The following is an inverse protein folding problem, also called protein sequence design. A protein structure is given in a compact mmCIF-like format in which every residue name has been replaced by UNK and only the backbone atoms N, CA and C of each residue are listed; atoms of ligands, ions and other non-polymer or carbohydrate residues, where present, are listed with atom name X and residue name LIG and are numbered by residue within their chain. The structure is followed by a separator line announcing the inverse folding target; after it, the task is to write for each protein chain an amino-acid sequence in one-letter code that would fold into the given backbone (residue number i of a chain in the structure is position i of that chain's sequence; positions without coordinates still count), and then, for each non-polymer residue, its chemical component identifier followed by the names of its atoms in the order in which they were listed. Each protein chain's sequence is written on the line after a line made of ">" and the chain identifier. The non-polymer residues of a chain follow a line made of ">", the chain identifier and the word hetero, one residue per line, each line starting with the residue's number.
data_IF_642740724633
#
_entry.id   IF_642740724633
#
_cell.length_a   1.000
_cell.length_b   1.000
_cell.length_c   1.000
_cell.angle_alpha   90.00
_cell.angle_beta   90.00
_cell.angle_gamma   90.00
#
_symmetry.space_group_name_H-M   'P 1'
#
loop_
_entity.id
_entity.type
_entity.pdbx_description
1 polymer ?
#
# COMPACT_ATOMS: atom_id res chain seq x y z
N UNK A 1 -25.55 -33.73 -12.94
CA UNK A 1 -25.13 -32.48 -12.53
C UNK A 1 -25.93 -31.44 -12.57
N UNK A 2 -26.54 -30.83 -12.03
CA UNK A 2 -27.50 -29.41 -12.10
C UNK A 2 -26.96 -28.43 -12.29
N UNK A 3 -27.39 -27.55 -13.40
CA UNK A 3 -27.08 -26.40 -13.70
C UNK A 3 -28.23 -25.24 -13.34
N UNK A 4 -27.78 -24.79 -12.07
CA UNK A 4 -28.76 -23.48 -11.32
C UNK A 4 -28.29 -22.14 -12.13
N UNK A 5 -29.49 -21.80 -12.85
CA UNK A 5 -29.58 -20.34 -13.42
C UNK A 5 -30.48 -19.28 -12.82
N UNK A 6 -29.54 -18.18 -12.89
CA UNK A 6 -30.18 -17.10 -12.10
C UNK A 6 -30.18 -15.69 -12.90
N UNK A 7 -31.13 -14.79 -12.52
CA UNK A 7 -32.36 -15.11 -12.18
C UNK A 7 -33.42 -15.52 -13.08
N UNK A 8 -34.52 -16.40 -12.10
CA UNK A 8 -35.93 -16.78 -12.99
C UNK A 8 -36.73 -16.34 -12.16
N UNK A 9 -37.94 -16.03 -13.03
CA UNK A 9 -39.40 -16.01 -12.37
C UNK A 9 -39.89 -17.31 -12.08
N UNK A 10 -40.54 -17.33 -11.00
CA UNK A 10 -41.30 -18.20 -10.68
C UNK A 10 -40.20 -19.52 -10.20
N UNK A 11 -38.80 -19.26 -9.82
CA UNK A 11 -38.01 -19.87 -8.64
C UNK A 11 -37.61 -19.40 -7.58
N UNK A 12 -37.86 -20.46 -6.92
CA UNK A 12 -37.26 -19.92 -5.12
C UNK A 12 -36.23 -20.18 -5.21
N UNK A 13 -35.17 -19.19 -4.24
CA UNK A 13 -33.95 -19.59 -3.92
C UNK A 13 -33.67 -19.10 -2.43
N UNK A 14 -33.01 -20.06 -1.76
CA UNK A 14 -32.43 -20.06 -0.91
C UNK A 14 -31.33 -19.38 -0.84
N UNK A 15 -30.22 -19.19 0.78
CA UNK A 15 -29.33 -18.57 0.72
C UNK A 15 -28.32 -19.26 0.49
N UNK A 16 -27.43 -20.18 0.17
CA UNK A 16 -26.61 -20.96 -0.45
C UNK A 16 -26.83 -20.97 -2.38
N UNK A 17 -27.90 -20.27 -2.86
CA UNK A 17 -28.33 -19.75 -4.38
C UNK A 17 -27.44 -18.27 -4.40
N UNK A 18 -27.86 -17.63 -3.28
CA UNK A 18 -27.77 -16.13 -3.24
C UNK A 18 -26.60 -16.30 -2.95
N UNK A 19 -25.62 -16.66 -2.32
CA UNK A 19 -24.04 -16.38 -1.81
C UNK A 19 -23.49 -16.97 -3.13
N UNK A 20 -24.05 -18.13 -4.22
CA UNK A 20 -23.56 -18.21 -5.36
C UNK A 20 -23.52 -17.48 -6.38
N UNK A 21 -24.68 -16.70 -6.15
CA UNK A 21 -24.85 -15.55 -7.22
C UNK A 21 -23.81 -14.59 -7.20
N UNK A 22 -23.42 -14.70 -5.97
CA UNK A 22 -22.23 -13.28 -5.33
C UNK A 22 -21.27 -13.83 -5.55
N UNK A 23 -20.63 -14.87 -5.21
CA UNK A 23 -19.32 -15.87 -5.32
C UNK A 23 -18.15 -14.95 -6.39
N UNK A 24 -18.59 -14.44 -7.07
CA UNK A 24 -17.53 -13.54 -8.21
C UNK A 24 -17.12 -12.48 -7.43
N UNK A 25 -17.39 -12.44 -6.93
CA UNK A 25 -16.57 -11.11 -5.68
C UNK A 25 -15.45 -11.33 -4.92
N UNK A 26 -14.40 -10.70 -5.07
CA UNK A 26 -13.45 -10.86 -3.96
C UNK A 26 -13.59 -10.55 -3.02
N UNK A 27 -12.72 -11.24 -1.54
CA UNK A 27 -12.75 -11.35 -0.63
C UNK A 27 -12.32 -10.01 -0.31
N UNK A 28 -12.65 -9.25 0.93
CA UNK A 28 -12.40 -7.79 1.15
C UNK A 28 -13.31 -6.69 1.94
N UNK A 29 -12.51 -5.88 2.30
CA UNK A 29 -13.75 -4.95 2.64
C UNK A 29 -13.94 -4.03 1.58
N UNK A 30 -15.54 -3.36 1.52
CA UNK A 30 -16.38 -2.87 0.71
C UNK A 30 -15.52 -1.51 0.31
N UNK A 31 -14.83 -0.75 1.24
CA UNK A 31 -14.21 0.52 0.88
C UNK A 31 -12.82 0.47 1.55
N UNK A 32 -11.58 1.08 1.39
CA UNK A 32 -10.69 1.42 2.24
C UNK A 32 -11.15 2.45 3.54
N UNK A 33 -11.86 3.41 3.09
CA UNK A 33 -11.44 4.59 3.78
C UNK A 33 -12.30 4.59 5.00
N UNK A 34 -13.25 3.63 5.31
CA UNK A 34 -14.35 4.01 6.16
C UNK A 34 -14.24 2.79 7.11
N UNK A 35 -14.65 1.37 5.86
CA UNK A 35 -15.35 0.07 6.36
C UNK A 35 -13.81 -0.60 6.93
N UNK A 36 -14.54 -1.23 8.28
CA UNK A 36 -13.75 -1.62 9.21
C UNK A 36 -12.27 -1.15 9.51
N UNK A 37 -12.65 0.33 9.46
CA UNK A 37 -11.21 1.29 9.66
C UNK A 37 -10.86 0.99 11.36
N UNK A 38 -9.53 0.96 11.89
CA UNK A 38 -9.33 0.85 12.92
C UNK A 38 -8.60 2.19 13.60
N UNK A 39 -9.29 2.23 14.48
CA UNK A 39 -8.20 3.80 15.44
C UNK A 39 -8.14 3.32 16.97
N UNK A 40 -7.49 4.25 17.47
CA UNK A 40 -7.17 4.18 19.14
C UNK A 40 -8.15 5.17 19.79
N UNK A 41 -9.31 4.29 20.68
CA UNK A 41 -9.83 5.45 21.52
C UNK A 41 -9.59 5.29 22.95
N UNK A 42 -8.95 4.83 23.26
CA UNK A 42 -7.97 4.53 24.74
C UNK A 42 -6.83 4.17 24.99
N UNK A 43 -6.48 3.94 26.13
CA UNK A 43 -4.57 3.62 26.15
C UNK A 43 -4.73 2.37 25.53
N UNK A 44 -5.42 1.43 25.95
CA UNK A 44 -5.48 0.10 25.15
C UNK A 44 -6.53 -0.51 24.43
N UNK A 45 -6.98 1.11 24.36
CA UNK A 45 -8.64 0.60 23.75
C UNK A 45 -8.45 0.85 22.08
N UNK A 46 -9.03 0.00 21.40
CA UNK A 46 -9.07 0.22 19.95
C UNK A 46 -10.13 0.12 19.34
N UNK A 47 -11.25 0.79 18.81
CA UNK A 47 -12.30 0.60 17.89
C UNK A 47 -11.99 0.31 16.48
N UNK A 48 -12.97 -0.91 16.01
CA UNK A 48 -13.20 -1.27 14.51
C UNK A 48 -14.88 -0.31 14.04
N UNK A 49 -14.47 0.55 13.20
CA UNK A 49 -15.36 1.22 12.73
C UNK A 49 -16.41 0.17 11.87
N UNK A 50 -17.84 0.62 12.04
CA UNK A 50 -18.77 0.24 11.26
C UNK A 50 -18.24 -0.28 9.67
N UNK A 51 -18.70 -1.35 9.18
CA UNK A 51 -18.10 -1.62 7.70
C UNK A 51 -19.13 -2.95 6.90
N UNK A 52 -18.82 -3.05 5.93
CA UNK A 52 -19.06 -3.89 5.00
C UNK A 52 -18.06 -4.97 4.01
N UNK A 53 -18.00 -5.92 4.42
CA UNK A 53 -16.97 -6.96 3.90
C UNK A 53 -17.76 -8.22 3.28
N UNK A 54 -17.00 -8.79 2.28
CA UNK A 54 -17.14 -10.15 1.72
C UNK A 54 -16.42 -11.44 2.10
N UNK A 55 -16.59 -12.54 2.54
CA UNK A 55 -15.49 -13.19 2.26
C UNK A 55 -16.04 -14.66 1.52
N UNK A 56 -15.33 -15.15 0.62
CA UNK A 56 -15.43 -16.06 -0.14
C UNK A 56 -14.57 -17.32 0.95
N UNK A 57 -15.39 -18.28 1.15
CA UNK A 57 -15.06 -19.71 2.19
C UNK A 57 -15.04 -20.92 1.35
N UNK A 58 -15.76 -21.03 0.35
CA UNK A 58 -15.28 -21.53 -0.51
C UNK A 58 -15.51 -21.35 -2.13
N UNK A 59 -15.14 -22.42 -3.20
CA UNK A 59 -15.38 -21.85 -4.73
C UNK A 59 -16.47 -21.36 -5.11
N UNK A 60 -17.59 -21.83 -4.60
CA UNK A 60 -18.98 -21.25 -4.70
C UNK A 60 -19.97 -20.62 -3.56
N UNK A 61 -19.04 -20.17 -2.57
CA UNK A 61 -19.33 -19.79 -1.48
C UNK A 61 -18.91 -18.37 -1.03
N UNK A 62 -19.76 -17.58 -0.15
CA UNK A 62 -19.29 -16.15 0.44
C UNK A 62 -20.40 -16.12 0.89
N UNK A 63 -19.85 -14.94 2.48
CA UNK A 63 -20.78 -14.12 3.44
C UNK A 63 -20.53 -12.91 3.36
N UNK A 64 -21.48 -11.94 3.12
CA UNK A 64 -21.56 -10.81 3.81
C UNK A 64 -21.46 -10.27 5.03
N UNK A 65 -20.88 -9.82 5.49
CA UNK A 65 -20.34 -9.37 6.75
C UNK A 65 -20.42 -7.99 6.68
N UNK A 66 -21.65 -7.76 7.86
CA UNK A 66 -22.20 -6.50 7.47
C UNK A 66 -22.23 -5.65 9.45
N UNK A 67 -21.14 -4.67 9.88
CA UNK A 67 -21.84 -4.21 10.94
C UNK A 67 -22.08 -2.90 10.85
N UNK A 68 -22.69 -2.76 11.46
CA UNK A 68 -23.91 -1.40 11.72
C UNK A 68 -23.11 -0.58 12.65
N UNK A 69 -22.85 -1.00 13.84
CA UNK A 69 -21.83 -0.63 14.84
C UNK A 69 -20.47 -0.89 15.22
N UNK A 70 -19.59 -0.08 15.73
CA UNK A 70 -18.53 -0.14 16.04
C UNK A 70 -18.01 -1.40 16.58
N UNK A 71 -16.68 -1.90 16.91
CA UNK A 71 -16.90 -2.41 17.81
C UNK A 71 -15.43 -2.51 18.61
N UNK A 72 -15.66 -2.36 19.72
CA UNK A 72 -14.53 -2.02 20.83
C UNK A 72 -13.81 -3.33 20.92
N UNK A 73 -12.16 -3.29 21.01
CA UNK A 73 -11.78 -4.29 21.51
C UNK A 73 -10.42 -3.44 22.67
N UNK A 74 -9.61 -4.46 23.27
CA UNK A 74 -8.82 -4.34 24.45
C UNK A 74 -7.83 -5.21 24.29
N UNK A 75 -6.57 -3.92 24.02
CA UNK A 75 -5.18 -4.71 23.61
C UNK A 75 -4.62 -5.57 25.00
N UNK A 76 -4.50 -6.95 24.78
CA UNK A 76 -3.89 -7.55 26.52
C UNK A 76 -2.32 -6.64 27.06
N UNK A 77 -1.95 -6.66 28.53
CA UNK A 77 -1.00 -6.09 28.77
C UNK A 77 0.15 -6.69 28.14
N UNK A 78 0.87 -5.64 27.54
CA UNK A 78 2.44 -5.60 27.33
C UNK A 78 3.44 -6.97 27.84
N UNK A 79 3.85 -7.99 27.27
CA UNK A 79 5.13 -8.16 28.16
C UNK A 79 6.06 -7.57 28.57
N UNK A 80 6.86 -7.63 29.61
CA UNK A 80 8.02 -7.01 30.50
C UNK A 80 8.86 -6.74 29.26
N UNK A 81 9.80 -7.52 28.59
CA UNK A 81 10.60 -7.81 28.25
C UNK A 81 10.84 -7.79 26.35
N UNK A 82 9.76 -8.77 25.92
CA UNK A 82 10.04 -9.10 24.91
C UNK A 82 8.54 -8.10 23.97
N UNK A 83 8.50 -7.55 22.70
CA UNK A 83 7.68 -7.15 21.62
C UNK A 83 6.79 -7.87 21.08
N UNK A 84 5.65 -7.64 20.88
CA UNK A 84 5.04 -8.42 19.94
C UNK A 84 4.00 -7.99 19.24
N UNK A 85 3.54 -8.36 17.96
CA UNK A 85 2.61 -7.73 16.98
C UNK A 85 1.11 -8.68 17.40
N UNK A 86 -0.11 -8.08 17.71
CA UNK A 86 -0.96 -8.35 17.43
C UNK A 86 -1.88 -8.38 16.32
N UNK A 87 -2.89 -9.17 15.91
CA UNK A 87 -3.67 -8.97 15.04
C UNK A 87 -4.83 -8.66 15.11
N UNK A 88 -5.76 -7.82 14.30
CA UNK A 88 -7.07 -7.22 14.03
C UNK A 88 -7.47 -7.84 12.75
N UNK A 89 -8.50 -9.13 13.46
CA UNK A 89 -9.16 -9.89 12.11
C UNK A 89 -10.94 -9.90 12.12
N UNK A 90 -11.14 -9.64 10.72
CA UNK A 90 -12.74 -10.04 10.56
C UNK A 90 -12.67 -11.54 10.51
N UNK A 91 -13.42 -12.46 10.78
CA UNK A 91 -13.44 -13.55 10.97
C UNK A 91 -14.97 -14.77 11.01
N UNK A 92 -15.02 -15.03 9.67
CA UNK A 92 -16.21 -16.06 9.61
C UNK A 92 -15.89 -17.47 10.01
N UNK A 93 -17.18 -17.95 11.01
CA UNK A 93 -16.72 -19.21 11.92
C UNK A 93 -17.78 -20.05 10.92
N UNK A 94 -17.18 -20.92 10.02
CA UNK A 94 -18.33 -21.69 9.22
C UNK A 94 -19.08 -22.55 10.51
N UNK A 95 -18.73 -23.13 11.44
CA UNK A 95 -19.49 -23.82 11.92
C UNK A 95 -20.63 -23.52 13.39
N UNK A 96 -20.20 -22.13 13.57
CA UNK A 96 -21.19 -21.07 14.31
C UNK A 96 -21.72 -20.40 13.46
N UNK A 97 -21.56 -20.40 11.97
CA UNK A 97 -22.08 -19.66 11.38
C UNK A 97 -22.49 -18.00 11.55
N UNK A 98 -21.49 -17.64 12.10
CA UNK A 98 -21.30 -16.04 12.63
C UNK A 98 -20.27 -15.60 11.77
N UNK A 99 -19.93 -13.89 11.93
CA UNK A 99 -18.85 -14.01 11.43
C UNK A 99 -18.83 -12.45 12.88
N UNK A 100 -17.37 -12.08 13.16
CA UNK A 100 -17.18 -11.82 14.24
C UNK A 100 -15.61 -10.52 13.97
N UNK A 101 -15.85 -9.35 14.38
CA UNK A 101 -14.16 -8.79 14.76
C UNK A 101 -13.14 -9.51 15.80
N UNK A 102 -12.40 -9.52 15.85
CA UNK A 102 -11.45 -10.58 16.93
C UNK A 102 -10.16 -9.51 16.25
N UNK A 103 -9.62 -9.80 17.91
CA UNK A 103 -7.74 -9.65 18.41
C UNK A 103 -7.56 -10.49 18.66
N UNK A 104 -6.15 -10.84 17.75
CA UNK A 104 -5.24 -12.05 17.89
C UNK A 104 -4.32 -11.66 18.58
N UNK A 105 -3.53 -12.09 19.87
CA UNK A 105 -2.35 -11.25 19.97
C UNK A 105 -1.60 -12.34 19.52
N UNK A 106 -0.32 -11.74 19.49
CA UNK A 106 0.95 -12.27 18.72
C UNK A 106 1.79 -12.99 19.89
N UNK A 107 2.88 -13.30 20.07
CA UNK A 107 3.59 -13.85 20.76
C UNK A 107 4.53 -13.22 20.55
N UNK A 108 4.86 -12.99 21.99
CA UNK A 108 6.41 -12.01 22.16
C UNK A 108 8.06 -12.37 21.70
N UNK A 109 8.44 -11.96 20.99
CA UNK A 109 9.42 -12.11 20.26
C UNK A 109 10.61 -11.49 19.98
N UNK A 110 11.82 -11.43 20.12
CA UNK A 110 13.10 -10.39 19.85
C UNK A 110 12.86 -9.74 18.62
N UNK A 111 12.35 -10.37 17.43
CA UNK A 111 11.68 -9.92 16.12
C UNK A 111 10.19 -10.82 15.93
N UNK A 112 9.13 -9.84 16.80
CA UNK A 112 7.83 -10.49 16.52
C UNK A 112 7.15 -10.30 15.32
N UNK A 113 6.39 -11.56 15.12
CA UNK A 113 5.40 -11.71 13.43
C UNK A 113 4.22 -11.51 13.86
N UNK A 114 3.03 -10.79 13.20
CA UNK A 114 1.69 -10.86 13.57
C UNK A 114 1.29 -12.33 13.15
N UNK A 115 -0.04 -12.75 14.02
CA UNK A 115 -0.88 -14.23 14.01
C UNK A 115 -0.97 -14.15 12.42
N UNK A 116 -0.71 -15.32 11.86
CA UNK A 116 -1.04 -15.95 10.44
C UNK A 116 -2.55 -15.82 10.42
N UNK A 117 -3.05 -15.58 9.09
CA UNK A 117 -4.74 -15.20 8.40
C UNK A 117 -4.88 -16.91 8.53
N UNK A 118 -5.93 -17.34 9.22
CA UNK A 118 -6.64 -18.50 8.95
C UNK A 118 -7.65 -18.77 7.40
N UNK A 119 -7.34 -19.64 6.85
CA UNK A 119 -8.17 -19.54 5.42
C UNK A 119 -8.61 -21.36 5.60
N UNK A 120 -9.48 -21.67 6.49
CA UNK A 120 -9.48 -23.43 6.61
C UNK A 120 -10.85 -23.42 6.79
N UNK A 121 -10.89 -25.12 6.92
CA UNK A 121 -12.46 -25.45 6.29
C UNK A 121 -13.68 -24.46 7.71
N UNK A 122 -13.48 -24.36 9.05
CA UNK A 122 -13.75 -23.97 10.08
C UNK A 122 -14.05 -22.02 10.27
N UNK A 123 -12.58 -21.50 9.38
CA UNK A 123 -12.75 -20.40 9.97
C UNK A 123 -11.71 -19.98 8.51
N UNK A 124 -12.36 -18.53 8.47
CA UNK A 124 -11.79 -17.32 7.30
C UNK A 124 -11.69 -16.14 7.74
N UNK A 125 -10.78 -15.59 7.74
CA UNK A 125 -10.27 -14.33 8.09
C UNK A 125 -9.79 -13.30 6.98
N UNK A 126 -10.03 -11.96 7.16
CA UNK A 126 -9.75 -11.01 6.84
C UNK A 126 -8.71 -10.19 7.79
N UNK A 127 -7.54 -9.68 7.69
CA UNK A 127 -6.49 -8.74 8.34
C UNK A 127 -7.07 -7.42 8.16
N UNK A 128 -7.53 -7.02 9.14
CA UNK A 128 -8.03 -5.63 9.10
C UNK A 128 -6.57 -4.82 9.29
N UNK A 129 -6.31 -4.74 10.73
CA UNK A 129 -4.45 -4.57 10.52
C UNK A 129 -3.79 -5.27 12.02
N UNK A 130 -2.79 -4.51 11.79
CA UNK A 130 -1.66 -5.36 12.91
C UNK A 130 -1.41 -3.96 13.93
N UNK A 131 -1.56 -4.53 14.94
CA UNK A 131 -1.15 -3.62 16.52
C UNK A 131 0.46 -4.15 17.05
N UNK A 132 1.63 -3.32 16.92
CA UNK A 132 2.75 -3.11 17.36
C UNK A 132 2.47 -2.66 18.56
N UNK A 133 3.17 -3.79 19.75
CA UNK A 133 2.92 -3.89 21.22
C UNK A 133 3.89 -4.19 21.86
N UNK A 134 5.29 -2.48 22.27
CA UNK A 134 6.04 -2.71 22.59
C UNK A 134 6.07 -3.20 24.12
N UNK A 135 7.82 -4.19 24.48
CA UNK A 135 8.13 -4.11 25.60
C UNK A 135 7.59 -3.27 26.83
N UNK A 136 6.63 -3.99 27.82
CA UNK A 136 6.62 -2.69 29.37
C UNK A 136 5.48 -1.93 28.82
N UNK A 137 5.47 -1.71 27.49
CA UNK A 137 4.41 -0.71 27.00
C UNK A 137 2.52 -0.76 28.14
N UNK A 138 2.16 0.42 28.35
CA UNK A 138 1.15 0.62 28.90
C UNK A 138 0.06 0.40 28.19
N UNK A 139 0.28 1.74 26.92
CA UNK A 139 -0.28 2.13 26.25
C UNK A 139 -0.15 1.99 24.37
N UNK A 140 -1.28 1.90 23.63
CA UNK A 140 -1.03 1.70 21.86
C UNK A 140 -1.64 3.12 21.90
N UNK A 141 -0.70 3.88 20.68
CA UNK A 141 -0.72 4.77 19.75
C UNK A 141 -1.43 4.51 18.56
N UNK A 142 -1.34 5.33 17.70
CA UNK A 142 -2.02 5.60 16.64
C UNK A 142 -0.70 5.20 15.55
N UNK A 143 0.26 5.29 15.84
CA UNK A 143 1.86 5.43 14.80
C UNK A 143 1.65 3.44 15.26
N UNK A 144 0.97 2.93 16.01
CA UNK A 144 1.10 0.98 16.34
C UNK A 144 0.53 0.11 15.72
N UNK A 145 -0.61 1.12 14.63
CA UNK A 145 -1.15 0.76 13.91
C UNK A 145 -1.05 0.68 12.55
N UNK A 146 -0.68 -0.02 12.04
CA UNK A 146 -0.45 -0.62 10.38
C UNK A 146 -1.85 -1.23 10.06
N UNK A 147 -2.45 -0.38 9.53
CA UNK A 147 -3.62 -0.55 8.43
C UNK A 147 -3.06 -1.92 7.28
N UNK A 148 -3.87 -2.71 7.08
CA UNK A 148 -3.65 -3.78 6.45
C UNK A 148 -4.91 -4.11 5.27
N UNK A 149 -5.87 -3.09 5.61
CA UNK A 149 -6.93 -4.10 4.18
C UNK A 149 -6.95 -3.58 2.90
N UNK A 150 -5.50 -3.01 2.76
CA UNK A 150 -5.45 -3.04 0.74
C UNK A 150 -4.43 -3.84 0.68
N UNK A 151 -4.25 -4.56 1.38
CA UNK A 151 -3.20 -5.83 1.22
C UNK A 151 -4.16 -6.90 0.80
N UNK A 152 -3.83 -7.75 -0.37
CA UNK A 152 -4.34 -8.35 -0.94
C UNK A 152 -3.96 -9.80 -0.40
N UNK A 153 -3.18 -10.05 0.20
CA UNK A 153 -2.79 -11.53 0.91
C UNK A 153 -3.46 -11.71 2.39
N UNK A 154 -3.76 -10.59 3.01
CA UNK A 154 -4.28 -10.79 4.23
C UNK A 154 -5.78 -9.97 4.44
N UNK A 155 -6.47 -9.43 3.52
CA UNK A 155 -7.64 -8.54 3.43
C UNK A 155 -8.26 -8.24 2.04
N UNK A 156 -7.90 -7.27 1.72
CA UNK A 156 -7.79 -7.06 -0.08
C UNK A 156 -9.55 -5.87 0.21
N UNK A 157 -9.54 -5.85 -0.94
CA UNK A 157 -10.76 -4.32 -1.27
C UNK A 157 -11.57 -5.23 -2.48
N UNK A 158 -13.02 -5.47 -1.75
CA UNK A 158 -13.97 -5.79 -2.65
C UNK A 158 -14.23 -5.59 -4.08
N UNK A 159 -14.48 -6.69 -5.12
CA UNK A 159 -14.66 -6.02 -6.31
C UNK A 159 -15.67 -6.99 -6.63
N UNK A 160 -16.73 -6.52 -7.46
CA UNK A 160 -17.07 -7.38 -8.63
C UNK A 160 -17.05 -8.15 -9.34
N UNK A 161 -17.17 -9.41 -9.92
CA UNK A 161 -17.33 -9.66 -11.39
C UNK A 161 -16.48 -10.24 -11.92
N UNK A 162 -14.69 -9.89 -11.06
CA UNK A 162 -13.00 -10.31 -12.09
C UNK A 162 -12.44 -10.72 -11.68
N UNK A 163 -12.69 -11.89 -10.64
CA UNK A 163 -11.17 -12.74 -11.04
C UNK A 163 -10.28 -12.86 -11.89
N UNK A 164 -9.44 -11.76 -12.68
CA UNK A 164 -9.12 -11.86 -13.38
C UNK A 164 -8.42 -10.38 -14.23
N UNK A 165 -8.75 -9.08 -13.62
CA UNK A 165 -7.98 -8.32 -13.75
C UNK A 165 -6.48 -8.72 -13.62
N UNK A 166 -5.54 -8.76 -13.69
CA UNK A 166 -4.19 -8.61 -13.21
C UNK A 166 -3.55 -7.27 -12.58
N UNK A 167 -4.27 -7.13 -11.68
CA UNK A 167 -3.84 -5.58 -10.64
C UNK A 167 -2.35 -6.00 -10.33
N UNK A 168 -2.00 -6.80 -9.48
CA UNK A 168 -0.45 -7.39 -9.69
C UNK A 168 0.54 -7.52 -10.62
N UNK A 169 -0.20 -7.66 -11.75
CA UNK A 169 1.00 -7.70 -13.37
C UNK A 169 0.83 -6.23 -13.47
N UNK A 170 -0.37 -5.13 -12.83
CA UNK A 170 -0.35 -3.58 -13.76
C UNK A 170 0.51 -2.60 -12.34
N UNK A 171 0.36 -3.65 -10.97
CA UNK A 171 1.60 -3.40 -10.00
C UNK A 171 2.46 -3.45 -10.12
N UNK A 172 3.12 -4.83 -11.09
CA UNK A 172 4.64 -4.94 -10.93
C UNK A 172 4.81 -4.04 -12.13
N UNK A 173 4.25 -3.93 -13.30
CA UNK A 173 4.41 -3.22 -14.38
C UNK A 173 4.67 -1.45 -13.57
N UNK A 174 3.37 -0.97 -13.08
CA UNK A 174 3.97 0.06 -11.93
C UNK A 174 5.23 0.72 -11.62
N UNK A 175 5.87 -0.37 -10.67
CA UNK A 175 6.38 -0.30 -9.99
C UNK A 175 8.16 -0.88 -10.88
N UNK A 176 8.29 -1.51 -11.82
CA UNK A 176 9.25 -1.19 -12.78
C UNK A 176 9.39 0.00 -13.71
N UNK A 177 8.06 0.95 -13.91
CA UNK A 177 8.14 1.75 -14.42
C UNK A 177 9.02 3.09 -13.56
N UNK A 178 8.62 2.84 -11.98
CA UNK A 178 9.01 3.91 -11.38
C UNK A 178 10.73 3.54 -11.08
N UNK A 179 11.25 2.30 -10.59
CA UNK A 179 12.33 1.76 -10.80
C UNK A 179 12.99 2.71 -11.76
N UNK A 180 12.81 2.66 -12.52
CA UNK A 180 13.75 2.71 -14.32
C UNK A 180 13.96 4.48 -14.26
N UNK A 181 12.44 5.22 -14.00
CA UNK A 181 12.56 6.67 -13.71
C UNK A 181 13.19 6.82 -12.90
N UNK A 182 13.40 6.21 -11.67
CA UNK A 182 14.45 6.72 -10.59
C UNK A 182 15.38 6.43 -10.90
N UNK A 183 15.98 5.70 -11.52
CA UNK A 183 17.43 4.84 -12.08
C UNK A 183 18.00 6.14 -12.97
N UNK A 184 17.20 6.35 -14.15
CA UNK A 184 17.63 7.59 -14.74
C UNK A 184 17.45 8.82 -14.34
N UNK A 185 16.57 9.04 -13.46
CA UNK A 185 17.12 10.53 -13.12
C UNK A 185 17.99 10.50 -11.84
N UNK A 186 18.91 9.56 -11.51
CA UNK A 186 20.04 9.60 -10.51
C UNK A 186 21.25 9.85 -11.44
N UNK A 187 20.90 8.64 -12.76
CA UNK A 187 22.00 8.84 -13.89
C UNK A 187 21.93 10.05 -14.01
N UNK A 188 21.49 10.92 -14.35
CA UNK A 188 21.08 12.21 -14.67
C UNK A 188 22.02 13.15 -13.76
N UNK A 189 21.28 12.98 -12.51
CA UNK A 189 21.64 13.72 -11.73
C UNK A 189 23.25 13.50 -11.29
N UNK A 190 24.12 12.53 -11.41
CA UNK A 190 25.55 12.10 -11.09
C UNK A 190 26.21 12.80 -12.57
N UNK A 191 25.66 12.95 -13.63
CA UNK A 191 26.29 13.30 -14.97
C UNK A 191 26.20 14.82 -14.86
N UNK A 192 24.87 15.51 -14.36
CA UNK A 192 25.08 16.87 -14.22
C UNK A 192 26.35 17.57 -12.66
N UNK A 193 26.27 16.60 -11.48
CA UNK A 193 27.19 16.72 -10.64
C UNK A 193 28.53 16.89 -11.29
N UNK A 194 28.73 15.75 -12.29
CA UNK A 194 29.75 15.36 -12.61
C UNK A 194 30.38 16.51 -14.04
N UNK A 195 29.25 17.35 -14.31
CA UNK A 195 29.53 17.92 -15.27
C UNK A 195 29.87 19.85 -14.21
N UNK A 196 29.07 19.96 -13.26
CA UNK A 196 29.04 21.09 -12.24
C UNK A 196 30.99 20.92 -12.29
N UNK A 197 31.56 19.84 -11.13
CA UNK A 197 32.76 19.63 -10.72
C UNK A 197 33.49 19.95 -11.70
N UNK A 198 33.24 20.32 -12.73
CA UNK A 198 34.02 19.52 -14.41
C UNK A 198 34.17 21.73 -14.42
N UNK A 199 32.90 21.73 -14.38
CA UNK A 199 32.84 23.52 -13.99
C UNK A 199 33.98 24.05 -12.50
N UNK A 200 33.86 23.88 -11.46
CA UNK A 200 34.36 24.51 -10.60
C UNK A 200 36.05 24.03 -10.46
N UNK A 201 36.51 22.63 -11.09
CA UNK A 201 37.66 22.03 -11.43
C UNK A 201 38.36 23.11 -12.49
N UNK A 202 37.97 24.14 -13.20
CA UNK A 202 38.29 25.31 -13.68
C UNK A 202 38.67 24.43 -15.24
N UNK A 203 37.87 23.98 -15.85
CA UNK A 203 38.09 23.30 -17.16
C UNK A 203 37.60 24.45 -18.22
N UNK A 204 37.32 25.69 -17.66
CA UNK A 204 37.64 26.91 -18.39
C UNK A 204 38.72 27.20 -19.02
N UNK A 205 38.93 27.71 -19.97
CA UNK A 205 40.05 28.24 -20.47
C UNK A 205 40.14 29.93 -19.41
N UNK A 206 41.07 30.05 -18.96
CA UNK A 206 41.71 31.16 -18.44
C UNK A 206 41.71 32.52 -19.24
N UNK A 207 41.55 33.58 -19.15
CA UNK A 207 41.48 34.87 -19.95
C UNK A 207 42.95 34.29 -20.92
N UNK A 208 43.81 34.33 -20.36
CA UNK A 208 45.18 33.82 -20.88
C UNK A 208 45.43 32.97 -21.85
N UNK A 209 44.62 31.63 -21.51
CA UNK A 209 44.91 30.83 -22.07
C UNK A 209 43.49 30.60 -23.32
N UNK A 210 42.60 31.14 -23.13
CA UNK A 210 41.96 31.77 -24.15
C UNK A 210 42.23 32.78 -25.10
N UNK A 211 43.10 33.81 -24.77
CA UNK A 211 43.76 34.61 -25.69
C UNK A 211 44.59 34.07 -26.57
N UNK A 212 45.67 33.08 -25.53
CA UNK A 212 46.55 32.13 -26.32
C UNK A 212 45.93 31.06 -27.61
N UNK A 213 44.84 30.85 -27.05
CA UNK A 213 44.46 29.80 -28.20
C UNK A 213 43.32 29.95 -29.33
N UNK A 214 42.77 31.25 -29.07
CA UNK A 214 41.73 31.96 -29.96
C UNK A 214 42.09 33.37 -30.22
N UNK A 215 43.93 33.83 -30.14
CA UNK A 215 44.18 34.90 -30.25
C UNK A 215 43.91 36.35 -29.56
N UNK A 216 44.87 37.06 -29.52
CA UNK A 216 44.52 38.50 -29.10
C UNK A 216 43.05 38.88 -29.76
N UNK A 217 42.15 39.71 -28.85
CA UNK A 217 41.18 40.03 -29.34
C UNK A 217 41.72 41.42 -30.07
N UNK A 218 40.87 41.44 -31.37
CA UNK A 218 41.39 42.22 -32.84
C UNK A 218 40.85 43.88 -31.77
N UNK A 219 42.27 44.64 -32.01
CA UNK A 219 42.08 45.91 -31.58
C UNK A 219 41.81 46.38 -32.91
N UNK A 220 40.64 47.30 -33.41
CA UNK A 220 40.49 47.90 -34.16
C UNK A 220 41.34 49.61 -34.45
N UNK A 221 41.71 49.24 -35.35
CA UNK A 221 42.77 50.54 -35.87
C UNK A 221 41.70 52.04 -35.54
N UNK A 222 42.72 53.10 -35.10
CA UNK A 222 41.90 54.20 -35.16
C UNK A 222 41.46 55.04 -36.37
N UNK A 223 40.05 55.25 -36.55
CA UNK A 223 39.63 56.01 -37.43
C UNK A 223 40.57 56.39 -38.48
N UNK A 224 40.92 56.92 -39.30
CA UNK A 224 41.52 58.22 -40.00
C UNK A 224 40.77 58.58 -41.16
N UNK A 225 40.99 59.97 -41.52
CA UNK A 225 40.66 60.69 -42.25
C UNK A 225 40.11 59.40 -43.84
N UNK A 226 40.81 58.92 -44.19
CA UNK A 226 40.78 57.86 -45.34
C UNK A 226 40.16 56.63 -45.00
N UNK A 227 40.42 55.88 -43.85
CA UNK A 227 39.74 54.90 -43.22
C UNK A 227 38.51 55.00 -42.35
N UNK A 228 37.31 54.17 -42.77
CA UNK A 228 36.29 54.30 -41.37
C UNK A 228 36.65 53.06 -40.70
N UNK A 229 37.40 52.95 -39.23
CA UNK A 229 37.93 52.42 -38.15
C UNK A 229 36.82 51.30 -37.99
N UNK A 230 37.38 50.34 -38.66
CA UNK A 230 36.42 49.01 -38.03
C UNK A 230 35.59 47.57 -39.11
N UNK A 231 35.43 47.90 -40.24
CA UNK A 231 34.51 47.32 -41.30
C UNK A 231 35.44 46.98 -42.26
N UNK A 232 35.23 46.39 -42.51
CA UNK A 232 35.66 45.23 -43.57
C UNK A 232 34.71 44.02 -43.66
#
# INVERSE_FOLDING_TARGET
>A
MSIITYPLNGVTYDAEDVSTYLCTRTSGVYAKDTNYAVSVTGARQITVAPGLAWINYDDFKGVSACSREAVNLTVPDADSTLPRIDRVVLQFDTAANLTAVKLKPGTPAAAPEPPAILQNHNQYELGLCTVSVPAGSSVVTAADITDTRADEDVCGVMRDGVKGIPTAQLQAQALAIMTQLSTELHAKLDALDAAIAGVESGSFYTKAEADAKFGTPYTLPPATADQLGGVK
#
